data_IF_830359513267
#
_entry.id   IF_830359513267
#
_cell.length_a   1.000
_cell.length_b   1.000
_cell.length_c   1.000
_cell.angle_alpha   90.00
_cell.angle_beta   90.00
_cell.angle_gamma   90.00
#
_symmetry.space_group_name_H-M   'P 1'
#
loop_
_entity.id
_entity.type
_entity.pdbx_description
1 polymer ?
#
# COMPACT_ATOMS: atom_id res chain seq x y z
N UNK A 1 49.68 9.12 40.79
CA UNK A 1 48.95 8.53 39.80
C UNK A 1 49.51 9.34 38.81
N UNK A 2 49.78 9.04 37.89
CA UNK A 2 50.75 10.23 37.06
C UNK A 2 49.32 10.57 36.20
N UNK A 3 49.75 12.10 35.88
CA UNK A 3 48.43 12.70 35.05
C UNK A 3 48.10 12.07 33.46
N UNK A 4 49.13 11.99 33.06
CA UNK A 4 49.10 11.23 31.52
C UNK A 4 48.17 9.60 31.77
N UNK A 5 48.31 9.18 33.09
CA UNK A 5 47.39 7.90 32.62
C UNK A 5 46.20 8.19 33.17
N UNK A 6 46.04 9.10 33.91
CA UNK A 6 44.50 9.68 34.09
C UNK A 6 44.12 10.14 32.86
N UNK A 7 44.04 10.94 32.38
CA UNK A 7 44.09 11.33 30.83
C UNK A 7 43.50 10.59 29.48
N UNK A 8 44.78 9.31 29.54
CA UNK A 8 44.15 8.06 28.93
C UNK A 8 43.10 7.75 28.81
N UNK A 9 42.99 7.33 30.89
CA UNK A 9 41.94 6.64 30.68
C UNK A 9 40.28 7.31 30.72
N UNK A 10 40.57 8.61 31.13
CA UNK A 10 39.32 9.33 30.38
C UNK A 10 39.13 9.69 29.06
N UNK A 11 39.95 9.30 28.09
CA UNK A 11 40.10 9.80 26.59
C UNK A 11 39.15 7.60 26.44
N UNK A 12 39.85 6.81 26.89
CA UNK A 12 39.34 5.85 26.84
C UNK A 12 37.74 5.21 26.91
N UNK A 13 37.78 5.68 28.29
CA UNK A 13 35.99 5.67 28.75
C UNK A 13 35.32 6.40 28.47
N UNK A 14 34.86 7.58 27.24
CA UNK A 14 34.35 8.34 26.07
C UNK A 14 34.40 7.72 25.29
N UNK A 15 35.41 6.80 24.30
CA UNK A 15 35.30 6.04 23.18
C UNK A 15 34.45 5.05 23.45
N UNK A 16 34.81 4.49 24.96
CA UNK A 16 33.75 3.38 25.42
C UNK A 16 32.02 3.69 25.45
N UNK A 17 31.81 4.77 25.20
CA UNK A 17 30.13 4.77 25.47
C UNK A 17 29.99 4.81 24.26
N UNK A 18 29.25 3.42 24.28
CA UNK A 18 28.20 2.94 22.64
C UNK A 18 27.25 3.89 22.37
N UNK A 19 27.93 5.23 21.26
CA UNK A 19 27.00 6.11 20.61
C UNK A 19 25.73 4.93 19.86
N UNK A 20 24.77 4.78 21.09
CA UNK A 20 23.72 4.26 20.87
C UNK A 20 22.70 5.06 19.73
N UNK A 21 22.28 4.93 18.66
CA UNK A 21 21.75 5.59 18.03
C UNK A 21 20.45 5.14 18.42
N UNK A 22 19.74 5.97 19.31
CA UNK A 22 17.90 6.55 19.81
C UNK A 22 17.66 6.65 18.41
N UNK A 23 17.46 5.16 17.93
CA UNK A 23 16.97 5.27 16.90
C UNK A 23 15.26 5.29 18.00
N UNK A 24 15.11 5.98 17.76
CA UNK A 24 13.38 6.43 18.08
C UNK A 24 12.43 5.45 17.32
N UNK A 25 11.78 4.38 17.61
CA UNK A 25 11.76 3.28 16.83
C UNK A 25 9.64 3.98 16.55
N UNK A 26 9.75 5.27 15.61
CA UNK A 26 8.43 5.86 15.37
C UNK A 26 7.26 4.43 15.01
N UNK A 27 6.22 4.22 15.73
CA UNK A 27 5.51 3.62 15.65
C UNK A 27 4.96 3.97 14.65
N UNK A 28 4.50 2.71 13.54
CA UNK A 28 4.25 2.96 11.89
C UNK A 28 2.89 2.79 11.99
N UNK A 29 2.18 3.80 11.13
CA UNK A 29 0.51 3.98 11.23
C UNK A 29 0.06 2.89 9.54
N UNK A 30 -0.64 1.74 10.25
CA UNK A 30 -1.09 1.02 9.25
C UNK A 30 -1.78 1.51 8.44
N UNK A 31 -2.20 1.12 7.03
CA UNK A 31 -2.21 2.31 5.71
C UNK A 31 -2.55 0.73 4.66
N UNK A 32 -4.20 1.06 4.43
CA UNK A 32 -4.64 0.38 3.14
C UNK A 32 -5.18 2.06 2.45
N UNK A 33 -4.33 1.75 1.32
CA UNK A 33 -4.64 2.29 -0.14
C UNK A 33 -5.79 1.66 -1.10
N UNK A 34 -6.75 3.00 -1.21
CA UNK A 34 -8.29 2.49 -1.99
C UNK A 34 -7.36 3.51 -3.21
N UNK A 35 -7.46 3.09 -4.22
CA UNK A 35 -7.25 3.67 -5.35
C UNK A 35 -7.95 3.15 -6.97
N UNK A 36 -8.33 4.28 -8.18
CA UNK A 36 -8.74 4.09 -9.18
C UNK A 36 -6.86 3.94 -9.86
N UNK A 37 -6.15 4.80 -9.91
CA UNK A 37 -4.62 4.45 -9.99
C UNK A 37 -4.56 4.69 -10.88
N UNK A 38 -5.34 4.21 -12.46
CA UNK A 38 -5.23 4.45 -13.86
C UNK A 38 -6.34 5.01 -14.46
N UNK A 39 -6.97 5.73 -13.84
CA UNK A 39 -8.50 5.89 -14.56
C UNK A 39 -8.73 7.61 -13.92
N UNK A 40 -8.67 9.03 -14.37
CA UNK A 40 -8.36 8.65 -15.90
C UNK A 40 -6.89 8.46 -15.77
N UNK A 41 -6.47 7.99 -17.12
CA UNK A 41 -5.07 7.55 -17.75
C UNK A 41 -4.36 8.24 -16.61
N UNK A 42 -2.89 7.59 -16.08
CA UNK A 42 -2.06 8.88 -15.27
C UNK A 42 -2.30 9.71 -14.56
N UNK A 43 -3.49 9.28 -13.38
CA UNK A 43 -3.38 10.92 -12.21
C UNK A 43 -2.02 10.61 -12.13
N UNK A 44 -1.36 11.65 -12.07
CA UNK A 44 0.00 11.86 -11.29
C UNK A 44 -0.54 11.78 -9.76
N UNK A 45 -1.76 12.14 -9.43
CA UNK A 45 -2.08 12.38 -7.59
C UNK A 45 -1.90 11.16 -7.13
N UNK A 46 -2.74 10.06 -7.76
CA UNK A 46 -3.22 8.84 -6.97
C UNK A 46 -1.62 7.85 -7.31
N UNK A 47 -0.64 7.86 -8.08
CA UNK A 47 0.89 7.61 -8.53
C UNK A 47 1.69 7.68 -7.02
N UNK A 48 1.43 9.77 -7.22
CA UNK A 48 2.25 10.29 -5.71
C UNK A 48 1.82 9.31 -4.72
N UNK A 49 0.71 9.67 -4.63
CA UNK A 49 0.25 9.06 -2.96
C UNK A 49 0.57 7.24 -2.91
N UNK A 50 0.39 6.28 -3.90
CA UNK A 50 0.80 5.38 -3.80
C UNK A 50 1.96 5.40 -3.46
N UNK A 51 3.23 6.00 -4.26
CA UNK A 51 4.74 6.34 -3.80
C UNK A 51 4.68 6.62 -2.44
N UNK A 52 4.23 7.21 -1.68
CA UNK A 52 4.67 7.99 -1.03
C UNK A 52 3.93 6.70 0.31
N UNK A 53 2.40 6.11 -0.15
CA UNK A 53 2.22 4.95 0.80
C UNK A 53 3.71 3.89 1.01
N UNK A 54 4.29 3.56 -0.32
CA UNK A 54 5.69 2.01 -0.31
C UNK A 54 6.70 3.27 0.57
N UNK A 55 7.41 4.51 0.18
CA UNK A 55 8.08 5.00 1.08
C UNK A 55 8.66 5.74 1.97
N UNK A 56 7.46 5.92 2.49
CA UNK A 56 7.17 6.64 3.46
C UNK A 56 7.73 5.77 5.05
N UNK A 57 8.37 6.73 5.66
CA UNK A 57 9.38 5.24 6.60
C UNK A 57 8.24 5.30 8.09
N UNK A 58 7.15 5.81 8.06
CA UNK A 58 6.30 5.82 9.08
C UNK A 58 4.93 5.25 8.60
N UNK A 59 4.80 4.64 7.33
CA UNK A 59 3.64 4.27 7.10
C UNK A 59 3.78 2.81 6.94
N UNK A 60 3.12 2.11 7.07
CA UNK A 60 3.06 0.17 7.18
C UNK A 60 1.89 -0.45 6.16
N UNK A 61 2.21 0.29 4.41
CA UNK A 61 1.12 -0.40 4.00
C UNK A 61 0.72 -1.79 3.82
N UNK A 62 -0.37 -2.09 4.27
CA UNK A 62 -0.84 -3.21 4.68
C UNK A 62 -1.56 -3.92 3.10
N UNK A 63 -2.16 -3.01 2.58
CA UNK A 63 -2.65 -3.03 1.23
C UNK A 63 -2.90 -2.04 0.44
N UNK A 64 -3.19 -2.90 -1.24
CA UNK A 64 -3.56 -1.56 -2.40
C UNK A 64 -4.76 -2.41 -3.21
N UNK A 65 -5.60 -1.76 -2.65
CA UNK A 65 -6.84 -1.81 -3.68
C UNK A 65 -7.38 -1.45 -4.50
N UNK A 66 -7.35 -2.34 -5.56
CA UNK A 66 -7.98 -1.61 -6.72
C UNK A 66 -9.34 -1.14 -7.12
N UNK A 67 -10.03 -0.22 -6.57
CA UNK A 67 -11.24 0.37 -7.25
C UNK A 67 -11.90 1.01 -8.10
N UNK A 68 -12.30 -0.01 -9.09
CA UNK A 68 -12.52 0.98 -10.52
C UNK A 68 -13.78 0.41 -10.69
N UNK A 69 -14.42 1.03 -11.67
CA UNK A 69 -15.64 0.53 -11.90
C UNK A 69 -16.01 0.35 -13.14
N UNK A 70 -17.25 -0.26 -13.92
CA UNK A 70 -17.34 -1.00 -15.17
C UNK A 70 -17.24 0.20 -16.25
N UNK A 71 -17.79 1.38 -15.75
CA UNK A 71 -18.09 2.80 -16.35
C UNK A 71 -16.58 3.17 -17.00
N UNK A 72 -15.83 2.86 -16.16
CA UNK A 72 -14.53 3.15 -16.52
C UNK A 72 -13.44 1.93 -17.52
N UNK A 73 -14.22 0.82 -17.45
CA UNK A 73 -13.36 -0.25 -17.84
C UNK A 73 -13.92 -1.20 -18.94
N UNK A 74 -14.84 -0.13 -19.59
CA UNK A 74 -15.33 -0.47 -20.93
C UNK A 74 -14.59 -0.82 -22.30
N UNK A 75 -14.16 -2.20 -22.64
CA UNK A 75 -13.35 -2.38 -23.91
C UNK A 75 -13.59 -1.97 -24.46
N UNK A 76 -13.49 -0.68 -25.11
CA UNK A 76 -13.60 0.13 -26.28
C UNK A 76 -12.55 -1.04 -27.23
N UNK A 77 -12.86 -1.13 -28.28
CA UNK A 77 -11.95 -1.22 -29.81
C UNK A 77 -10.85 -0.67 -29.64
N UNK A 78 -10.83 0.67 -29.21
CA UNK A 78 -10.03 1.33 -29.39
C UNK A 78 -8.89 1.70 -27.85
N UNK A 79 -9.22 1.28 -27.20
CA UNK A 79 -9.15 1.74 -25.50
C UNK A 79 -9.15 0.42 -24.16
N UNK A 80 -8.41 -0.98 -25.06
CA UNK A 80 -8.34 -2.01 -24.05
C UNK A 80 -8.09 -1.70 -22.19
N UNK A 81 -8.82 -1.55 -21.81
CA UNK A 81 -8.80 -1.08 -20.38
C UNK A 81 -7.96 -2.46 -19.61
N UNK A 82 -8.53 -3.53 -19.78
CA UNK A 82 -8.29 -4.84 -19.50
C UNK A 82 -8.15 -6.18 -20.60
N UNK A 83 -6.69 -6.67 -19.98
CA UNK A 83 -6.45 -8.00 -20.47
C UNK A 83 -6.89 -8.83 -19.70
N UNK A 84 -6.90 -9.93 -20.27
CA UNK A 84 -7.94 -11.43 -19.88
C UNK A 84 -6.37 -12.27 -19.76
N UNK A 85 -6.75 -13.41 -18.77
CA UNK A 85 -6.10 -14.09 -18.35
C UNK A 85 -6.61 -15.50 -17.99
N UNK A 86 -6.39 -16.53 -17.62
CA UNK A 86 -6.59 -18.14 -17.30
C UNK A 86 -7.37 -18.03 -15.95
N UNK A 87 -7.35 -16.61 -15.42
CA UNK A 87 -7.88 -16.37 -14.09
C UNK A 87 -8.75 -15.00 -13.96
N UNK A 88 -9.23 -14.83 -15.41
CA UNK A 88 -9.95 -13.52 -15.05
C UNK A 88 -9.16 -12.27 -15.93
N UNK A 89 -10.18 -11.11 -15.83
CA UNK A 89 -9.67 -9.91 -16.40
C UNK A 89 -8.84 -9.20 -15.16
N UNK A 90 -7.58 -8.46 -15.92
CA UNK A 90 -6.66 -8.13 -15.18
C UNK A 90 -6.82 -6.65 -15.01
N UNK A 91 -6.53 -5.66 -14.33
CA UNK A 91 -6.57 -4.25 -13.68
C UNK A 91 -5.28 -3.46 -14.19
N UNK A 92 -4.89 -3.04 -15.10
CA UNK A 92 -3.79 -2.25 -15.50
C UNK A 92 -2.95 -1.12 -14.59
N UNK A 93 -3.83 -1.07 -13.27
CA UNK A 93 -3.23 -0.46 -11.75
C UNK A 93 -2.24 -1.66 -11.23
N UNK A 94 -2.78 -2.96 -11.29
CA UNK A 94 -1.58 -4.00 -10.98
C UNK A 94 -0.10 -3.37 -11.36
N UNK A 95 0.17 -3.17 -12.61
CA UNK A 95 1.74 -2.83 -12.80
C UNK A 95 2.20 -1.87 -12.14
N UNK A 96 1.66 -1.02 -11.88
CA UNK A 96 2.61 -0.23 -11.09
C UNK A 96 2.68 -0.12 -9.36
N UNK A 97 1.86 -1.34 -9.00
CA UNK A 97 2.05 -2.26 -7.93
C UNK A 97 2.66 -2.72 -7.52
N UNK A 98 3.32 -3.63 -8.85
CA UNK A 98 4.12 -4.55 -9.03
C UNK A 98 5.25 -3.98 -9.24
N UNK A 99 5.52 -3.03 -9.71
CA UNK A 99 6.44 -1.83 -9.82
C UNK A 99 7.47 -1.47 -9.06
N UNK A 100 6.84 -0.55 -7.78
CA UNK A 100 6.83 0.02 -6.90
C UNK A 100 7.47 -1.04 -5.75
N UNK A 101 6.17 -2.62 -5.78
CA UNK A 101 7.08 -3.32 -4.99
C UNK A 101 8.24 -4.26 -4.80
N UNK A 102 8.12 -4.12 -6.14
CA UNK A 102 10.31 -4.25 -6.75
C UNK A 102 10.73 -3.14 -6.21
N UNK A 103 10.94 -1.88 -6.37
CA UNK A 103 11.54 -1.18 -6.54
C UNK A 103 11.78 -0.85 -4.94
N UNK A 104 11.07 -0.78 -3.98
CA UNK A 104 10.60 -0.66 -2.73
C UNK A 104 11.55 -2.22 -2.01
N UNK A 105 11.30 -2.98 -2.42
CA UNK A 105 11.59 -4.41 -2.14
C UNK A 105 10.20 -4.77 -1.01
N UNK A 106 8.98 -4.34 -1.14
CA UNK A 106 7.77 -4.73 -0.49
C UNK A 106 6.86 -5.55 -0.73
N UNK A 107 6.78 -6.56 -0.35
CA UNK A 107 5.10 -7.36 -1.28
C UNK A 107 4.44 -6.93 -0.43
N UNK A 108 3.48 -6.12 -0.88
CA UNK A 108 2.38 -5.47 -0.42
C UNK A 108 1.33 -6.26 -1.16
N UNK A 109 -0.27 -6.86 -0.10
CA UNK A 109 -1.06 -7.52 -0.94
C UNK A 109 -2.22 -6.67 -1.73
N UNK A 110 -2.13 -7.04 -2.91
CA UNK A 110 -2.91 -6.15 -3.85
C UNK A 110 -4.50 -7.02 -4.43
N UNK A 111 -5.53 -6.31 -4.88
CA UNK A 111 -6.81 -6.90 -4.89
C UNK A 111 -7.28 -5.85 -5.92
N UNK A 112 -8.63 -6.73 -6.59
CA UNK A 112 -9.46 -6.11 -7.90
C UNK A 112 -10.80 -5.73 -6.46
N UNK A 113 -11.18 -4.78 -6.73
CA UNK A 113 -12.31 -4.54 -6.01
C UNK A 113 -13.78 -5.17 -7.06
N UNK A 114 -14.49 -5.09 -6.83
CA UNK A 114 -15.97 -4.65 -7.33
C UNK A 114 -15.64 -4.26 -8.79
N UNK A 115 -16.52 -4.69 -9.79
CA UNK A 115 -16.53 -3.86 -10.92
C UNK A 115 -17.59 -3.29 -10.98
N UNK A 116 -18.56 -3.56 -10.67
CA UNK A 116 -20.22 -2.98 -10.62
C UNK A 116 -19.91 -1.91 -9.10
N UNK A 117 -21.20 -1.57 -9.32
CA UNK A 117 -21.54 -0.15 -8.49
C UNK A 117 -22.48 -1.32 -7.05
N UNK A 118 -22.38 -1.09 -6.44
CA UNK A 118 -23.92 -1.62 -5.46
C UNK A 118 -24.95 -1.07 -5.69
N UNK A 119 -25.99 -1.86 -5.70
CA UNK A 119 -27.50 -1.98 -5.71
C UNK A 119 -28.28 -0.96 -4.77
N UNK A 120 -27.59 -1.52 -3.30
CA UNK A 120 -28.10 -0.87 -2.42
C UNK A 120 -27.08 -0.46 -1.29
N UNK A 121 -27.16 0.47 -0.19
CA UNK A 121 -26.25 0.31 1.34
C UNK A 121 -26.03 -1.06 1.75
N UNK A 122 -27.13 -2.00 1.67
CA UNK A 122 -27.19 -3.13 2.38
C UNK A 122 -26.50 -4.41 1.19
N UNK A 123 -26.53 -4.30 0.08
CA UNK A 123 -25.74 -4.92 -1.05
C UNK A 123 -24.21 -5.47 -0.39
N UNK A 124 -24.58 -6.55 -0.42
CA UNK A 124 -22.56 -7.16 -0.08
C UNK A 124 -22.21 -7.62 -1.44
N UNK A 125 -22.80 -7.73 -2.16
CA UNK A 125 -22.30 -8.26 -3.33
C UNK A 125 -21.40 -9.66 -3.31
N UNK A 126 -21.79 -10.30 -2.59
CA UNK A 126 -21.27 -11.94 -2.60
C UNK A 126 -21.83 -12.67 -4.20
N UNK A 127 -22.68 -11.94 -5.15
CA UNK A 127 -22.93 -12.59 -6.62
C UNK A 127 -22.00 -12.46 -7.59
N UNK A 128 -20.78 -11.45 -6.86
CA UNK A 128 -19.72 -11.38 -7.97
C UNK A 128 -18.91 -12.55 -8.12
N UNK A 129 -18.32 -12.15 -8.94
CA UNK A 129 -17.12 -13.98 -9.39
C UNK A 129 -16.18 -13.12 -8.26
N UNK A 130 -15.39 -14.18 -8.08
CA UNK A 130 -14.32 -14.41 -7.00
C UNK A 130 -13.17 -13.49 -6.95
N UNK A 131 -12.74 -12.99 -8.04
CA UNK A 131 -11.47 -12.05 -8.57
C UNK A 131 -12.12 -10.68 -8.17
N UNK A 132 -13.16 -10.32 -8.43
CA UNK A 132 -14.15 -8.90 -8.30
C UNK A 132 -13.90 -8.79 -6.55
N UNK A 133 -13.93 -9.99 -5.69
CA UNK A 133 -13.97 -10.46 -4.36
C UNK A 133 -12.89 -9.67 -3.31
N UNK A 134 -11.62 -9.92 -4.31
CA UNK A 134 -10.44 -10.25 -4.25
C UNK A 134 -9.88 -9.13 -2.98
N UNK A 135 -10.25 -7.70 -3.38
CA UNK A 135 -10.16 -6.22 -2.76
C UNK A 135 -10.70 -6.53 -1.20
N UNK A 136 -11.55 -6.63 -0.96
CA UNK A 136 -13.01 -6.97 -0.05
C UNK A 136 -12.11 -8.05 0.71
N UNK A 137 -11.56 -9.13 0.68
CA UNK A 137 -10.78 -10.35 1.31
C UNK A 137 -9.99 -9.73 2.33
N UNK A 138 -8.97 -9.08 0.91
CA UNK A 138 -8.14 -8.35 1.37
C UNK A 138 -7.71 -7.64 2.65
N UNK A 139 -8.96 -6.74 2.58
CA UNK A 139 -9.21 -5.70 3.61
C UNK A 139 -9.95 -6.50 4.67
N UNK A 140 -10.39 -7.25 4.78
CA UNK A 140 -11.08 -7.72 5.90
C UNK A 140 -9.96 -8.74 6.74
N UNK A 141 -9.65 -8.76 5.91
CA UNK A 141 -8.03 -9.95 6.35
C UNK A 141 -7.46 -9.19 6.80
N UNK A 142 -7.08 -7.62 6.72
CA UNK A 142 -5.67 -6.72 7.31
C UNK A 142 -6.76 -5.88 8.39
N UNK A 143 -8.15 -5.58 8.06
CA UNK A 143 -8.73 -5.45 9.70
C UNK A 143 -8.64 -6.51 10.38
N UNK A 144 -9.10 -7.60 10.31
CA UNK A 144 -9.13 -8.78 11.30
C UNK A 144 -7.56 -9.19 11.84
N UNK A 145 -6.59 -8.92 11.32
CA UNK A 145 -5.41 -9.21 11.67
C UNK A 145 -4.64 -7.80 12.41
N UNK A 146 -5.01 -6.81 12.07
CA UNK A 146 -4.60 -5.51 13.09
C UNK A 146 -4.96 -5.28 14.28
N UNK A 147 -3.82 -5.20 15.49
CA UNK A 147 -3.88 -4.57 16.21
C UNK A 147 -4.36 -3.02 17.11
N UNK A 148 -4.76 -2.85 15.44
CA UNK A 148 -4.43 -0.74 15.70
C UNK A 148 -5.40 -0.34 14.81
N UNK A 149 -5.86 0.69 15.14
CA UNK A 149 -6.94 1.53 13.71
C UNK A 149 -5.82 1.02 12.52
N UNK A 150 -6.54 1.08 12.02
CA UNK A 150 -5.92 1.15 9.69
C UNK A 150 -6.46 2.19 9.27
N UNK A 151 -5.83 2.63 9.15
CA UNK A 151 -5.94 4.33 8.15
C UNK A 151 -6.75 3.59 6.86
N UNK A 152 -7.55 4.47 6.24
CA UNK A 152 -8.08 3.87 4.99
C UNK A 152 -7.35 5.05 3.89
N UNK A 153 -6.51 5.19 3.02
CA UNK A 153 -6.38 6.33 2.31
C UNK A 153 -7.41 5.65 1.10
N UNK A 154 -8.32 6.70 0.81
CA UNK A 154 -9.21 6.97 -0.36
C UNK A 154 -9.32 8.13 -0.85
N UNK A 155 -8.87 7.68 -2.30
CA UNK A 155 -8.95 9.17 -2.85
C UNK A 155 -10.52 9.45 -3.55
N UNK A 156 -10.74 10.15 -3.40
CA UNK A 156 -12.50 10.48 -3.79
C UNK A 156 -12.25 10.74 -5.48
N UNK A 157 -12.99 10.33 -6.03
CA UNK A 157 -13.55 10.31 -7.50
C UNK A 157 -14.73 11.01 -7.35
N UNK A 158 -13.83 12.48 -7.66
CA UNK A 158 -15.49 13.42 -8.15
C UNK A 158 -15.98 13.50 -9.20
#
# INVERSE_FOLDING_TARGET
MNKTILQIVCIALILAFPCGKASGQYKKIPVVVITDLYHPYQDPGDNMDLIMGFGLPDVDLKAVLLDITDAFRKDTADHPTLWKDLHGPREAGIIPVEQLSYIFNKKVPYGIGPLSMMKSVEDRMEYLPGYEQEAIDILLEVLKKSKEPVEVDRKSVV
#
